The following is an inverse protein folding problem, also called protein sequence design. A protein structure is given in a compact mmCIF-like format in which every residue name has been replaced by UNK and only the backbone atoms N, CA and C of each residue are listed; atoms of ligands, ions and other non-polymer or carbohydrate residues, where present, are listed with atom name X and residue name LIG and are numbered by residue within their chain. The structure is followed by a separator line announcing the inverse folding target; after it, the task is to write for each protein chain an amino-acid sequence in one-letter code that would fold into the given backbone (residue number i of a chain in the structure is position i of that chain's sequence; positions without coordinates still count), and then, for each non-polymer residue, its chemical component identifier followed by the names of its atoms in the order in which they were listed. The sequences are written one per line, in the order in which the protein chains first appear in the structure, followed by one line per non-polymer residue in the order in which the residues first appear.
data_IF_267714241781
#
_entry.id   IF_267714241781
#
_cell.length_a   1.000
_cell.length_b   1.000
_cell.length_c   1.000
_cell.angle_alpha   90.00
_cell.angle_beta   90.00
_cell.angle_gamma   90.00
#
_symmetry.space_group_name_H-M   'P 1'
#
loop_
_entity.id
_entity.type
_entity.pdbx_description
1 polymer ?
#
# COMPACT_ATOMS: atom_id res chain seq x y z
N UNK A 1 49.45 4.81 64.75
CA UNK A 1 48.16 5.90 64.47
C UNK A 1 48.72 7.13 63.82
N UNK A 2 50.48 7.43 63.81
CA UNK A 2 50.65 8.48 63.01
C UNK A 2 51.06 8.55 61.34
N UNK A 3 50.38 7.18 60.85
CA UNK A 3 50.16 7.53 59.29
C UNK A 3 48.90 7.61 58.64
N UNK A 4 48.04 7.24 59.52
CA UNK A 4 46.40 7.59 59.17
C UNK A 4 46.15 8.95 59.61
N UNK A 5 46.71 9.69 60.65
CA UNK A 5 46.69 10.93 60.46
C UNK A 5 47.43 11.83 59.41
N UNK A 6 48.73 11.62 59.20
CA UNK A 6 49.15 11.91 58.11
C UNK A 6 48.71 11.89 56.58
N UNK A 7 48.07 10.45 56.67
CA UNK A 7 47.16 9.94 55.19
C UNK A 7 45.60 11.51 55.16
N UNK A 8 45.33 11.67 56.34
CA UNK A 8 43.94 12.48 56.78
C UNK A 8 44.38 14.06 56.23
N UNK A 9 45.70 14.12 57.00
CA UNK A 9 46.20 15.57 56.76
C UNK A 9 46.24 16.00 55.18
N UNK A 10 46.89 14.89 54.33
CA UNK A 10 47.65 15.49 53.07
C UNK A 10 46.33 15.03 52.03
N UNK A 11 45.08 14.01 52.72
CA UNK A 11 43.95 14.54 51.52
C UNK A 11 43.14 15.58 52.27
N UNK A 12 43.00 16.10 53.30
CA UNK A 12 42.54 17.39 53.66
C UNK A 12 43.06 18.75 53.18
N UNK A 13 44.38 18.62 52.46
CA UNK A 13 45.29 19.73 51.84
C UNK A 13 43.79 20.21 50.65
N UNK A 14 43.92 21.39 50.19
CA UNK A 14 43.10 22.14 49.81
C UNK A 14 43.67 21.96 48.09
N UNK A 15 45.27 21.55 48.05
CA UNK A 15 46.22 21.17 46.61
C UNK A 15 45.83 20.00 46.31
N UNK A 16 45.58 18.75 47.35
CA UNK A 16 45.04 17.65 46.74
C UNK A 16 43.73 17.62 46.38
N UNK A 17 42.67 17.77 47.08
CA UNK A 17 41.59 18.08 46.62
C UNK A 17 41.30 18.74 45.46
N UNK A 18 41.71 19.76 45.27
CA UNK A 18 41.97 20.06 44.13
C UNK A 18 42.41 19.51 42.73
N UNK A 19 43.63 18.87 42.95
CA UNK A 19 44.00 17.38 42.05
C UNK A 19 43.48 16.67 41.65
N UNK A 20 42.36 16.38 42.49
CA UNK A 20 41.22 15.13 42.53
C UNK A 20 40.61 15.27 42.10
N UNK A 21 39.95 16.44 42.50
CA UNK A 21 38.46 16.96 42.02
C UNK A 21 38.33 17.17 40.06
N UNK A 22 39.42 17.88 40.20
CA UNK A 22 39.77 18.29 38.58
C UNK A 22 40.76 17.77 37.80
N UNK A 23 40.82 16.40 38.34
CA UNK A 23 41.84 15.48 37.33
C UNK A 23 41.05 14.88 36.38
N UNK A 24 41.20 15.98 35.20
CA UNK A 24 41.24 15.59 34.11
C UNK A 24 42.34 14.85 33.35
N UNK A 25 41.74 13.34 33.01
CA UNK A 25 42.84 12.83 31.92
C UNK A 25 43.22 13.64 30.61
N UNK A 26 44.35 13.88 31.15
CA UNK A 26 44.83 13.93 29.11
C UNK A 26 44.41 13.24 28.03
N UNK A 27 43.80 13.49 27.29
CA UNK A 27 43.10 12.81 26.07
C UNK A 27 44.47 12.45 25.54
N UNK A 28 44.43 10.94 25.40
CA UNK A 28 45.51 10.46 24.87
C UNK A 28 45.41 10.41 23.61
N UNK A 29 45.88 11.35 22.47
CA UNK A 29 46.04 11.48 20.95
C UNK A 29 46.77 10.28 20.43
N UNK A 30 46.79 8.73 21.28
CA UNK A 30 46.90 8.10 20.19
C UNK A 30 46.24 7.68 18.95
N UNK A 31 47.20 7.85 17.90
CA UNK A 31 46.62 7.39 16.39
C UNK A 31 45.92 6.02 16.59
N UNK A 32 44.77 5.69 17.02
CA UNK A 32 44.04 4.15 16.94
C UNK A 32 44.86 3.82 15.64
N UNK A 33 44.84 2.15 15.19
CA UNK A 33 45.25 1.17 14.29
C UNK A 33 44.50 1.24 13.95
N UNK A 34 44.39 1.34 12.25
CA UNK A 34 43.46 1.05 11.01
C UNK A 34 42.41 0.92 11.34
N UNK A 35 42.43 -0.34 12.22
CA UNK A 35 41.45 -1.23 13.12
C UNK A 35 40.14 -1.09 13.78
N UNK A 36 41.16 0.24 14.51
CA UNK A 36 40.30 1.01 15.92
C UNK A 36 39.45 1.26 15.42
N UNK A 37 37.32 0.78 15.74
CA UNK A 37 36.11 1.24 15.83
C UNK A 37 36.04 2.36 16.71
N UNK A 38 37.07 3.67 16.62
CA UNK A 38 36.57 4.52 17.54
C UNK A 38 35.04 5.45 17.08
N UNK A 39 33.71 4.76 16.33
CA UNK A 39 32.85 5.43 16.01
C UNK A 39 31.32 4.80 16.48
N UNK A 40 31.62 5.85 17.78
CA UNK A 40 30.33 5.20 18.45
C UNK A 40 28.94 4.69 17.25
N UNK A 41 28.49 4.21 17.73
CA UNK A 41 27.01 3.75 17.21
C UNK A 41 26.04 5.11 16.74
N UNK A 42 25.41 5.19 15.72
CA UNK A 42 24.44 6.68 16.06
C UNK A 42 23.20 5.39 15.56
N UNK A 43 22.20 6.64 16.10
CA UNK A 43 20.66 6.32 16.06
C UNK A 43 20.27 6.59 15.06
N UNK A 44 19.99 5.96 13.51
CA UNK A 44 19.81 6.22 12.59
C UNK A 44 18.41 5.51 12.18
N UNK A 45 17.40 6.78 11.87
CA UNK A 45 15.69 7.07 11.71
C UNK A 45 15.35 6.61 13.39
N UNK A 46 15.58 7.19 14.47
CA UNK A 46 14.52 6.79 15.34
C UNK A 46 13.44 6.46 14.94
N UNK A 47 12.81 7.04 14.62
CA UNK A 47 11.08 7.03 14.10
C UNK A 47 10.84 5.05 13.99
N UNK A 48 12.43 4.31 13.40
CA UNK A 48 11.59 2.89 13.18
C UNK A 48 12.04 1.96 14.57
N UNK A 49 12.48 2.94 15.69
CA UNK A 49 12.69 2.11 17.25
C UNK A 49 11.70 1.94 17.89
N UNK A 50 11.74 0.78 18.16
CA UNK A 50 10.32 0.24 18.85
C UNK A 50 10.40 0.09 20.46
N UNK A 51 11.73 0.84 20.91
CA UNK A 51 11.59 0.94 22.22
C UNK A 51 12.13 -0.11 23.21
N UNK A 52 12.42 -1.10 22.30
CA UNK A 52 12.54 -2.23 23.01
C UNK A 52 13.94 -2.37 24.02
N UNK A 53 14.60 -1.64 24.41
CA UNK A 53 15.98 -1.77 25.54
C UNK A 53 16.86 -2.71 24.80
N UNK A 54 16.85 -4.05 23.57
CA UNK A 54 17.95 -4.63 23.46
C UNK A 54 18.82 -4.30 23.42
N UNK A 55 19.03 -3.10 22.94
CA UNK A 55 20.43 -2.16 22.54
C UNK A 55 21.34 -1.92 24.29
N UNK A 56 20.48 -1.32 25.05
CA UNK A 56 20.90 -1.11 26.12
C UNK A 56 21.46 -2.72 27.38
N UNK A 57 20.57 -3.45 27.11
CA UNK A 57 20.75 -4.72 27.21
C UNK A 57 21.80 -5.62 27.28
N UNK A 58 22.12 -5.29 25.59
CA UNK A 58 23.02 -6.09 25.30
C UNK A 58 25.03 -5.74 25.48
N UNK A 59 24.57 -4.25 25.54
CA UNK A 59 25.77 -3.30 25.85
C UNK A 59 26.53 -3.83 27.09
N UNK A 60 27.87 -4.45 27.19
CA UNK A 60 28.80 -4.90 27.55
C UNK A 60 29.45 -3.39 28.52
N UNK A 61 28.99 -2.36 28.07
CA UNK A 61 30.55 -1.10 28.60
C UNK A 61 29.24 -0.16 29.41
N UNK A 62 27.55 -0.93 29.31
CA UNK A 62 26.45 0.21 29.79
C UNK A 62 26.70 1.19 29.16
N UNK A 63 27.22 1.34 28.31
CA UNK A 63 26.88 2.91 27.19
C UNK A 63 25.82 3.54 26.88
N UNK A 64 24.86 2.56 27.08
CA UNK A 64 23.52 2.94 26.73
C UNK A 64 22.16 3.06 27.16
N UNK A 65 21.64 4.28 27.39
CA UNK A 65 20.72 4.82 28.30
C UNK A 65 19.26 4.78 27.52
N UNK A 66 18.02 4.32 27.47
CA UNK A 66 17.06 4.67 27.01
C UNK A 66 16.43 6.05 27.86
N UNK A 67 16.70 6.99 26.86
CA UNK A 67 16.27 8.03 27.16
C UNK A 67 14.53 8.65 26.65
N UNK A 68 13.91 9.47 26.62
CA UNK A 68 12.22 9.77 26.20
C UNK A 68 12.26 10.86 25.45
N UNK A 69 12.79 11.38 23.92
CA UNK A 69 12.48 12.13 23.48
C UNK A 69 11.41 12.30 23.08
N UNK A 70 10.64 13.94 22.97
CA UNK A 70 9.21 14.65 22.82
C UNK A 70 9.14 14.09 21.21
N UNK A 71 10.12 14.76 20.46
CA UNK A 71 9.74 14.73 18.98
C UNK A 71 9.10 13.75 18.50
N UNK A 72 9.76 12.51 18.64
CA UNK A 72 9.52 11.10 18.15
C UNK A 72 8.33 10.71 19.14
N UNK A 73 8.27 11.03 20.61
CA UNK A 73 6.88 10.78 21.34
C UNK A 73 7.17 8.89 21.82
N UNK A 74 8.76 8.78 22.20
CA UNK A 74 9.35 7.30 22.30
C UNK A 74 10.45 7.50 23.00
N UNK A 75 10.68 6.27 23.82
CA UNK A 75 12.59 5.86 24.29
C UNK A 75 13.27 5.81 23.31
N UNK A 76 14.22 6.37 23.24
CA UNK A 76 15.74 5.78 22.23
C UNK A 76 16.34 5.93 22.99
N UNK A 77 17.32 4.72 22.62
CA UNK A 77 18.75 4.82 23.12
C UNK A 77 19.98 6.37 22.75
N UNK A 78 20.23 6.64 24.26
CA UNK A 78 21.55 7.68 24.05
C UNK A 78 22.25 6.92 24.62
N UNK A 79 23.64 7.23 23.48
CA UNK A 79 25.04 6.46 23.60
C UNK A 79 25.88 7.46 24.08
N UNK A 80 26.54 7.15 25.28
CA UNK A 80 27.76 7.34 25.77
C UNK A 80 29.16 7.63 25.28
N UNK A 81 29.33 8.14 24.62
CA UNK A 81 30.86 8.05 23.22
C UNK A 81 31.78 7.77 24.14
N UNK A 82 31.44 8.25 25.51
CA UNK A 82 33.00 8.33 26.55
C UNK A 82 32.82 7.19 27.18
N UNK A 83 31.63 5.71 27.15
CA UNK A 83 31.88 4.56 27.78
C UNK A 83 32.00 3.72 26.71
N UNK A 84 31.15 3.67 25.20
CA UNK A 84 31.37 3.01 24.26
C UNK A 84 32.64 2.61 24.07
N UNK A 85 32.29 1.40 23.73
CA UNK A 85 33.58 0.53 23.47
C UNK A 85 33.87 0.20 21.91
N UNK A 86 32.95 0.65 21.21
CA UNK A 86 32.49 0.47 19.76
C UNK A 86 32.37 -1.18 19.00
N UNK A 87 31.86 -2.09 20.12
CA UNK A 87 31.66 -3.43 19.61
C UNK A 87 30.67 -4.18 18.67
N UNK A 88 29.91 -3.30 18.73
CA UNK A 88 29.28 -2.97 17.74
C UNK A 88 27.62 -4.29 18.45
N UNK A 89 27.77 -4.73 19.16
CA UNK A 89 26.85 -5.66 19.95
C UNK A 89 25.68 -4.93 19.88
N UNK A 90 25.26 -3.87 20.04
CA UNK A 90 23.84 -3.01 20.49
C UNK A 90 23.02 -2.91 18.85
N UNK A 91 24.24 -2.98 17.80
CA UNK A 91 23.62 -3.08 16.13
C UNK A 91 23.03 -4.64 16.22
N UNK A 92 23.86 -5.24 16.41
CA UNK A 92 23.53 -6.93 15.86
C UNK A 92 22.41 -7.20 16.90
N UNK A 93 22.10 -6.90 17.88
CA UNK A 93 21.10 -6.97 18.76
C UNK A 93 19.59 -6.60 18.78
N UNK A 94 19.84 -5.14 17.86
CA UNK A 94 18.96 -4.42 17.13
C UNK A 94 17.81 -4.96 16.16
N UNK A 95 16.66 -5.53 16.86
CA UNK A 95 15.61 -5.92 15.84
C UNK A 95 15.43 -5.38 14.60
N UNK A 96 15.13 -4.16 15.23
CA UNK A 96 15.06 -2.56 13.52
C UNK A 96 15.72 -2.43 13.02
N UNK A 97 17.26 -2.96 13.49
CA UNK A 97 18.50 -2.19 12.97
C UNK A 97 18.83 -0.69 12.76
N UNK A 98 18.16 -0.14 14.23
CA UNK A 98 18.22 1.42 13.63
C UNK A 98 19.44 2.12 14.35
N UNK A 99 20.17 0.98 14.63
CA UNK A 99 21.67 1.68 15.11
C UNK A 99 22.79 1.08 14.09
N UNK A 100 23.59 2.30 14.29
CA UNK A 100 24.73 1.91 13.20
C UNK A 100 26.21 2.25 13.24
N UNK A 101 26.94 1.38 13.15
CA UNK A 101 28.73 1.51 13.25
C UNK A 101 29.17 2.09 11.89
N UNK A 102 29.60 3.66 11.74
CA UNK A 102 30.13 3.90 10.69
C UNK A 102 31.66 3.09 9.73
N UNK A 103 31.66 1.68 9.51
CA UNK A 103 32.66 1.48 8.67
C UNK A 103 31.75 0.60 7.64
N UNK A 104 30.40 1.11 7.29
CA UNK A 104 29.64 0.30 5.86
C UNK A 104 29.39 1.04 5.14
N UNK A 105 29.65 2.65 5.13
CA UNK A 105 28.97 3.76 3.99
C UNK A 105 30.41 4.47 3.52
N UNK A 106 31.67 3.96 3.40
CA UNK A 106 32.43 4.25 2.20
C UNK A 106 31.42 4.69 0.81
N UNK A 107 30.59 3.82 0.30
CA UNK A 107 29.73 3.83 -0.90
C UNK A 107 29.09 5.18 -0.81
N UNK A 108 28.53 5.37 -0.05
CA UNK A 108 27.06 6.62 0.28
C UNK A 108 27.48 8.15 0.13
N UNK A 109 28.70 7.83 1.19
CA UNK A 109 29.56 9.53 1.39
C UNK A 109 29.65 10.54 0.21
N UNK A 110 29.58 10.29 -0.94
CA UNK A 110 29.73 11.01 -1.97
C UNK A 110 28.94 11.65 -2.00
N UNK A 111 27.35 11.25 -1.64
CA UNK A 111 26.41 11.71 -2.51
C UNK A 111 25.77 12.66 -1.61
N UNK A 112 24.89 13.80 -2.01
CA UNK A 112 24.66 15.29 -1.21
C UNK A 112 23.72 15.37 -0.32
N UNK A 113 22.66 14.21 -0.50
CA UNK A 113 21.55 13.63 0.65
C UNK A 113 21.78 12.33 1.30
N UNK A 114 21.07 12.01 2.43
CA UNK A 114 21.62 11.36 3.82
C UNK A 114 20.19 10.24 3.00
N UNK A 115 20.56 8.81 2.37
CA UNK A 115 19.11 8.24 1.32
C UNK A 115 19.35 7.86 3.12
N UNK A 116 17.59 6.87 2.47
CA UNK A 116 16.85 5.87 3.80
C UNK A 116 17.47 4.42 3.67
N UNK A 117 18.49 3.59 4.31
CA UNK A 117 18.71 2.52 4.18
C UNK A 117 17.58 1.28 4.27
N UNK A 118 16.13 1.79 4.58
CA UNK A 118 15.52 0.54 4.98
C UNK A 118 14.58 1.16 3.63
N UNK A 119 13.38 -0.02 3.83
CA UNK A 119 12.31 -0.52 2.70
C UNK A 119 11.04 0.74 3.73
N UNK A 120 10.61 1.17 2.66
CA UNK A 120 9.71 2.03 3.20
C UNK A 120 8.26 1.23 2.04
N UNK A 121 7.18 1.19 2.46
CA UNK A 121 6.19 1.00 1.74
C UNK A 121 4.50 2.06 1.34
N UNK A 122 4.46 1.48 0.66
CA UNK A 122 3.26 2.64 -0.11
C UNK A 122 1.68 2.19 -0.43
N UNK A 123 0.94 2.06 0.20
CA UNK A 123 -0.11 1.15 -0.39
C UNK A 123 -1.00 2.32 -1.69
N UNK A 124 -0.93 1.55 -2.85
CA UNK A 124 -1.50 2.11 -4.09
C UNK A 124 -3.25 2.17 -3.92
N UNK A 125 -3.78 3.30 -3.75
CA UNK A 125 -5.19 3.43 -3.69
C UNK A 125 -6.24 2.63 -4.78
N UNK A 126 -5.40 2.88 -5.86
CA UNK A 126 -6.36 2.27 -7.17
C UNK A 126 -6.16 0.86 -7.45
N UNK A 127 -5.41 -0.05 -6.64
CA UNK A 127 -5.41 -0.99 -6.65
C UNK A 127 -5.82 -1.84 -5.39
N UNK A 128 -5.63 -0.84 -4.03
CA UNK A 128 -6.54 -1.69 -2.97
C UNK A 128 -8.06 -1.56 -3.04
N UNK A 129 -8.00 -3.06 -2.63
CA UNK A 129 -9.85 -3.30 -2.24
C UNK A 129 -10.27 -2.94 -1.09
N UNK A 130 -9.48 -2.60 -0.26
CA UNK A 130 -9.54 -1.90 1.52
C UNK A 130 -10.25 -3.47 2.28
N UNK A 131 -9.56 -4.78 1.81
CA UNK A 131 -9.73 -6.08 2.64
C UNK A 131 -9.30 -6.06 3.99
N UNK A 132 -8.54 -4.81 3.87
CA UNK A 132 -7.62 -4.93 5.81
C UNK A 132 -6.79 -5.88 6.23
N UNK A 133 -7.05 -7.15 5.02
CA UNK A 133 -5.44 -7.86 5.56
C UNK A 133 -4.28 -7.54 5.87
N UNK A 134 -3.77 -6.57 5.44
CA UNK A 134 -2.81 -5.68 5.76
C UNK A 134 -2.43 -5.14 7.14
N UNK A 135 -3.79 -4.46 7.69
CA UNK A 135 -4.14 -4.30 8.96
C UNK A 135 -4.06 -5.83 10.31
N UNK A 136 -4.68 -6.34 9.93
CA UNK A 136 -4.74 -7.76 10.66
C UNK A 136 -3.30 -8.44 10.82
N UNK A 137 -2.49 -8.28 9.61
CA UNK A 137 -0.73 -9.03 9.91
C UNK A 137 0.32 -8.31 10.68
N UNK A 138 0.06 -6.88 10.82
CA UNK A 138 0.86 -5.77 11.02
C UNK A 138 1.14 -6.31 12.65
N UNK A 139 2.24 -6.07 12.69
CA UNK A 139 2.83 -6.49 14.93
C UNK A 139 3.42 -5.13 15.39
N UNK A 140 3.22 -3.81 14.46
CA UNK A 140 3.26 -2.96 15.37
C UNK A 140 2.21 -1.79 15.17
N UNK A 141 0.92 -2.18 14.75
CA UNK A 141 -0.21 -1.51 14.37
C UNK A 141 -0.02 -0.40 13.17
N UNK A 142 1.35 -0.11 12.47
CA UNK A 142 1.91 0.89 11.71
C UNK A 142 0.73 1.31 10.32
N UNK A 143 -0.69 0.53 10.32
CA UNK A 143 -1.23 0.61 9.02
C UNK A 143 -2.74 1.10 9.87
N UNK A 144 -3.06 2.49 9.44
CA UNK A 144 -4.28 3.06 9.97
C UNK A 144 -5.56 3.21 8.32
N UNK A 145 -6.43 3.23 8.03
CA UNK A 145 -7.31 3.65 7.64
C UNK A 145 -8.25 4.74 7.88
N UNK A 146 -8.30 5.65 6.88
CA UNK A 146 -8.49 7.22 7.12
C UNK A 146 -10.25 7.14 6.22
N UNK A 147 -11.10 6.09 6.75
CA UNK A 147 -12.58 6.21 6.15
C UNK A 147 -12.77 6.21 5.01
N UNK A 148 -11.63 6.03 4.04
CA UNK A 148 -11.67 5.68 2.44
C UNK A 148 -10.25 4.72 2.14
N UNK A 149 -8.96 5.21 2.29
CA UNK A 149 -7.93 4.17 2.17
C UNK A 149 -7.45 4.23 3.48
N UNK A 150 -6.04 3.01 3.44
CA UNK A 150 -5.57 2.15 4.17
C UNK A 150 -4.21 3.06 3.89
N UNK A 151 -3.78 3.51 5.41
CA UNK A 151 -2.16 4.52 5.18
C UNK A 151 -1.26 3.52 6.04
N UNK A 152 -0.01 3.41 5.27
CA UNK A 152 1.39 3.05 6.50
C UNK A 152 1.86 4.13 7.37
N UNK A 153 1.80 4.19 8.27
CA UNK A 153 2.58 5.44 8.79
C UNK A 153 4.07 4.76 8.96
N UNK A 154 4.76 5.66 8.17
CA UNK A 154 6.45 5.47 8.38
C UNK A 154 7.57 5.08 9.41
N UNK A 155 6.70 6.25 10.26
CA UNK A 155 7.37 6.15 11.45
C UNK A 155 6.97 5.09 12.15
N UNK A 156 6.20 4.67 12.61
CA UNK A 156 5.75 3.20 13.09
C UNK A 156 6.60 1.85 12.65
N UNK A 157 6.28 2.24 11.39
CA UNK A 157 6.63 0.79 10.75
C UNK A 157 8.03 0.37 10.50
N UNK A 158 8.07 -1.17 11.40
CA UNK A 158 9.55 -1.14 11.05
C UNK A 158 10.13 -2.45 9.78
N UNK A 159 9.46 -2.05 8.86
CA UNK A 159 9.53 -2.69 7.41
C UNK A 159 9.74 -4.08 7.09
N UNK A 160 8.73 -5.17 8.23
CA UNK A 160 8.90 -6.59 7.99
C UNK A 160 8.12 -7.18 6.83
N UNK A 161 7.53 -6.53 6.16
CA UNK A 161 6.84 -7.26 4.79
C UNK A 161 5.99 -8.24 4.94
N UNK A 162 5.31 -8.36 6.50
CA UNK A 162 4.11 -8.98 6.41
C UNK A 162 2.63 -8.87 5.35
N UNK A 163 2.86 -7.37 5.45
CA UNK A 163 1.62 -6.77 4.82
C UNK A 163 1.63 -7.03 3.03
N UNK A 164 3.02 -7.17 2.54
CA UNK A 164 2.88 -7.32 1.44
C UNK A 164 2.59 -8.93 0.91
N UNK A 165 3.08 -10.06 1.56
CA UNK A 165 3.01 -11.08 1.80
C UNK A 165 1.24 -11.44 1.95
N UNK A 166 0.67 -11.31 3.12
CA UNK A 166 -0.71 -11.06 2.89
C UNK A 166 -1.97 -10.09 2.34
N UNK A 167 -1.47 -9.69 1.27
CA UNK A 167 -1.96 -8.47 0.44
C UNK A 167 -2.60 -9.72 -0.83
N UNK A 168 -4.01 -9.72 -1.20
CA UNK A 168 -4.19 -10.53 -2.11
C UNK A 168 -4.08 -9.86 -3.70
N UNK A 169 -4.13 -8.61 -3.40
CA UNK A 169 -3.57 -7.82 -5.15
C UNK A 169 -2.06 -7.52 -5.26
N UNK A 170 -1.64 -8.06 -6.62
CA UNK A 170 -0.86 -7.83 -6.79
C UNK A 170 -0.22 -6.30 -6.88
N UNK A 171 0.94 -5.84 -6.68
CA UNK A 171 1.24 -4.36 -6.58
C UNK A 171 0.55 -3.56 -5.81
N UNK A 172 -0.19 -4.21 -5.49
CA UNK A 172 -1.34 -3.20 -4.56
C UNK A 172 0.03 -2.48 -2.83
N UNK A 173 0.63 -3.09 -2.89
CA UNK A 173 1.63 -2.35 -1.42
C UNK A 173 3.25 -2.35 -2.81
N UNK A 174 3.76 -1.14 -2.77
CA UNK A 174 4.80 -0.17 -3.74
C UNK A 174 5.79 -0.46 -2.07
N UNK A 175 6.95 -1.04 -2.27
CA UNK A 175 8.15 -0.91 -1.67
C UNK A 175 9.20 0.03 -2.59
N UNK A 176 9.86 0.62 -1.61
CA UNK A 176 10.73 1.98 -2.08
C UNK A 176 12.06 1.85 -1.18
N UNK A 177 13.08 1.52 -1.83
CA UNK A 177 14.15 1.67 -1.11
C UNK A 177 15.58 2.87 -1.47
N UNK A 178 16.40 2.84 -0.43
CA UNK A 178 17.67 4.12 -0.85
C UNK A 178 18.19 3.78 -2.29
N UNK A 179 18.48 2.63 -2.85
CA UNK A 179 18.45 1.71 -3.88
C UNK A 179 17.48 2.74 -5.57
N UNK A 180 16.19 2.31 -5.12
CA UNK A 180 15.48 2.77 -6.00
C UNK A 180 15.42 4.24 -6.38
N UNK A 181 15.74 5.04 -5.01
CA UNK A 181 15.34 6.34 -4.39
C UNK A 181 16.85 6.95 -5.95
N UNK A 182 17.83 6.59 -5.47
CA UNK A 182 18.93 6.94 -5.55
C UNK A 182 19.31 6.63 -7.58
N UNK A 183 18.88 5.49 -8.18
CA UNK A 183 18.77 5.39 -9.61
C UNK A 183 17.91 6.07 -10.11
N UNK A 184 16.76 6.74 -9.49
CA UNK A 184 15.52 7.41 -10.26
C UNK A 184 16.42 9.03 -10.15
N UNK A 185 16.93 8.98 -9.19
CA UNK A 185 17.17 10.74 -9.27
C UNK A 185 18.76 10.69 -10.05
N UNK A 186 19.62 9.72 -10.28
CA UNK A 186 20.46 9.92 -10.99
C UNK A 186 19.63 9.51 -12.65
N UNK A 187 18.58 9.25 -12.75
CA UNK A 187 17.80 8.99 -14.25
C UNK A 187 17.74 10.89 -14.41
N UNK A 188 17.12 11.25 -13.36
CA UNK A 188 16.25 12.84 -13.29
C UNK A 188 17.55 13.44 -13.64
N UNK A 189 18.42 13.55 -13.16
CA UNK A 189 19.97 14.49 -13.41
C UNK A 189 20.27 14.07 -14.61
N UNK A 190 20.40 12.94 -15.26
CA UNK A 190 20.58 12.43 -16.79
C UNK A 190 20.24 13.31 -17.68
N UNK A 191 18.86 13.29 -17.21
CA UNK A 191 17.45 13.94 -18.55
C UNK A 191 18.02 15.19 -18.48
N UNK A 192 17.85 15.80 -17.16
CA UNK A 192 17.62 17.25 -16.81
C UNK A 192 19.07 17.74 -17.73
N UNK A 193 20.39 16.63 -17.57
CA UNK A 193 21.75 17.50 -18.20
C UNK A 193 21.39 17.37 -19.68
N UNK A 194 21.20 16.22 -20.42
CA UNK A 194 20.89 16.02 -21.73
C UNK A 194 19.84 17.32 -22.64
N UNK A 195 18.54 17.64 -21.69
CA UNK A 195 17.85 18.65 -21.95
C UNK A 195 18.95 20.31 -21.94
N UNK A 196 20.12 20.83 -21.23
CA UNK A 196 20.92 21.72 -21.21
C UNK A 196 21.36 21.56 -22.09
N UNK A 197 21.94 20.38 -22.31
CA UNK A 197 22.76 20.33 -23.34
C UNK A 197 22.93 20.07 -25.03
N UNK A 198 20.89 20.23 -25.08
CA UNK A 198 20.23 20.26 -26.34
C UNK A 198 20.75 18.60 -27.28
N UNK A 199 20.64 18.11 -26.41
CA UNK A 199 20.71 16.69 -27.18
C UNK A 199 19.73 15.35 -27.03
N UNK A 200 18.77 16.11 -27.27
CA UNK A 200 16.80 15.56 -26.93
C UNK A 200 16.70 14.69 -27.97
N UNK A 201 16.75 13.61 -28.36
CA UNK A 201 16.29 12.95 -29.62
C UNK A 201 14.03 12.59 -29.13
N UNK A 202 13.37 13.33 -30.46
CA UNK A 202 12.24 12.67 -30.35
C UNK A 202 12.00 11.65 -29.65
N UNK A 203 11.40 11.15 -28.51
CA UNK A 203 10.79 10.03 -28.21
C UNK A 203 9.73 9.70 -28.30
N UNK A 204 9.21 8.38 -28.44
CA UNK A 204 7.76 8.66 -28.44
C UNK A 204 6.67 8.92 -27.29
N UNK A 205 5.62 9.62 -27.72
CA UNK A 205 4.40 10.45 -26.94
C UNK A 205 3.71 9.66 -26.62
N UNK A 206 3.71 9.50 -25.14
CA UNK A 206 2.59 8.79 -24.36
C UNK A 206 0.89 9.09 -24.80
N UNK A 207 -0.04 8.03 -25.02
CA UNK A 207 -1.25 8.85 -25.26
C UNK A 207 -2.41 9.62 -24.64
N UNK A 208 -2.14 9.46 -23.33
CA UNK A 208 -2.82 9.76 -22.68
C UNK A 208 -2.00 11.20 -21.53
N UNK A 209 -2.59 12.22 -20.97
CA UNK A 209 -1.84 12.73 -19.91
C UNK A 209 -1.87 12.39 -19.01
N UNK A 210 -0.59 12.34 -18.24
CA UNK A 210 -0.43 11.56 -16.89
C UNK A 210 -0.96 11.98 -15.63
N UNK A 211 -1.40 11.45 -14.74
CA UNK A 211 -2.34 11.60 -13.45
C UNK A 211 -1.05 11.83 -12.43
N UNK A 212 -1.43 12.05 -11.26
CA UNK A 212 -1.00 11.59 -9.52
C UNK A 212 -1.76 10.86 -8.96
N UNK A 213 -1.33 10.09 -8.41
CA UNK A 213 -1.83 9.26 -7.80
C UNK A 213 -1.90 9.29 -6.03
N UNK A 214 -1.95 9.97 -5.34
CA UNK A 214 -2.15 10.82 -4.14
C UNK A 214 -1.24 10.18 -3.15
N UNK A 215 -2.13 8.84 -2.85
CA UNK A 215 -1.99 7.79 -1.98
C UNK A 215 -0.26 7.14 -2.21
N UNK A 216 0.68 6.97 -3.65
CA UNK A 216 1.86 6.81 -3.76
C UNK A 216 2.52 7.87 -3.69
N UNK A 217 2.56 8.96 -4.25
CA UNK A 217 3.32 9.97 -4.23
C UNK A 217 4.06 11.00 -2.73
N UNK A 218 5.79 10.43 -3.06
CA UNK A 218 6.36 10.87 -1.79
C UNK A 218 6.80 12.36 -1.86
N UNK A 219 6.32 12.96 -2.70
CA UNK A 219 6.65 14.34 -3.10
C UNK A 219 8.38 14.67 -3.32
N UNK A 220 8.89 13.98 -3.75
CA UNK A 220 10.71 13.72 -4.19
C UNK A 220 10.95 14.67 -5.62
N UNK A 221 9.92 15.28 -6.17
CA UNK A 221 9.65 16.19 -7.25
C UNK A 221 10.53 16.20 -8.52
N UNK A 222 10.87 14.61 -8.27
CA UNK A 222 11.63 14.30 -9.34
C UNK A 222 10.83 14.32 -10.90
N UNK A 223 9.28 14.53 -10.98
CA UNK A 223 8.50 14.34 -12.21
C UNK A 223 8.52 15.90 -12.04
N UNK A 224 8.88 17.29 -11.19
CA UNK A 224 9.00 18.73 -12.21
C UNK A 224 9.85 18.94 -12.36
N UNK A 225 11.31 18.07 -12.00
CA UNK A 225 12.61 18.39 -12.25
C UNK A 225 12.83 18.33 -14.19
N UNK A 226 12.10 17.11 -14.61
CA UNK A 226 12.11 16.73 -15.63
C UNK A 226 11.25 17.42 -16.64
N UNK A 227 9.91 17.59 -16.13
CA UNK A 227 8.88 18.12 -16.93
C UNK A 227 8.80 19.40 -17.96
N UNK A 228 8.84 19.14 -19.08
CA UNK A 228 8.78 20.69 -20.17
C UNK A 228 7.70 21.59 -20.01
N UNK A 229 6.34 21.07 -19.36
CA UNK A 229 5.76 21.29 -18.73
C UNK A 229 5.04 21.92 -17.26
N UNK A 230 4.05 22.22 -16.81
CA UNK A 230 3.89 22.60 -15.42
C UNK A 230 3.24 21.23 -14.59
N UNK A 231 3.66 20.66 -13.84
CA UNK A 231 3.46 19.93 -12.68
C UNK A 231 2.95 20.87 -11.47
N UNK A 232 1.63 21.01 -11.11
CA UNK A 232 1.17 21.38 -9.39
C UNK A 232 1.04 19.84 -8.40
N UNK A 233 2.21 20.10 -8.03
CA UNK A 233 2.59 18.76 -6.84
C UNK A 233 1.20 18.84 -5.63
N UNK A 234 1.00 20.60 -4.89
CA UNK A 234 0.34 20.93 -4.20
C UNK A 234 -1.09 20.11 -4.26
N UNK A 235 -1.51 20.50 -5.42
CA UNK A 235 -3.20 19.77 -5.75
C UNK A 235 -3.12 18.77 -6.67
N UNK A 236 -1.96 18.12 -7.23
CA UNK A 236 -1.81 16.45 -7.41
C UNK A 236 -2.55 16.49 -9.26
N UNK A 237 -2.07 18.08 -9.45
CA UNK A 237 -2.75 18.01 -10.90
C UNK A 237 -1.33 18.41 -11.83
N UNK A 238 -1.55 17.74 -13.22
CA UNK A 238 -0.73 18.25 -14.25
C UNK A 238 -0.98 19.29 -15.11
N UNK A 239 -0.44 20.87 -15.00
CA UNK A 239 -1.21 21.71 -15.62
C UNK A 239 -1.62 21.81 -17.49
N UNK A 240 -0.06 21.48 -17.72
CA UNK A 240 0.47 22.03 -19.05
C UNK A 240 1.30 20.04 -19.20
N UNK A 241 0.75 19.96 -20.03
CA UNK A 241 1.81 18.12 -20.69
C UNK A 241 2.37 18.34 -21.95
N UNK A 242 3.40 18.19 -22.74
CA UNK A 242 3.42 17.69 -23.68
C UNK A 242 3.56 16.04 -24.24
N UNK A 243 3.14 15.10 -22.91
CA UNK A 243 3.31 13.71 -23.31
C UNK A 243 4.47 13.37 -23.91
N UNK A 244 5.73 13.63 -23.27
CA UNK A 244 7.10 12.61 -23.19
C UNK A 244 7.35 11.90 -22.42
N UNK A 245 6.17 11.59 -21.69
CA UNK A 245 6.71 9.89 -21.15
C UNK A 245 7.42 10.64 -19.60
N UNK A 246 8.36 11.56 -19.50
CA UNK A 246 9.98 11.10 -18.36
C UNK A 246 8.79 11.22 -17.25
N UNK A 247 8.13 11.80 -16.46
CA UNK A 247 7.84 11.77 -15.43
C UNK A 247 7.30 10.40 -14.44
N UNK A 248 7.20 9.50 -15.61
CA UNK A 248 6.68 8.30 -15.14
C UNK A 248 7.78 7.27 -15.22
N UNK A 249 8.87 7.54 -16.11
CA UNK A 249 10.13 6.93 -15.82
C UNK A 249 11.21 7.56 -14.75
N UNK A 250 10.85 7.99 -14.37
CA UNK A 250 11.59 8.80 -12.91
C UNK A 250 10.82 9.09 -11.75
N UNK A 251 9.32 8.49 -11.63
CA UNK A 251 9.05 8.36 -10.28
C UNK A 251 9.11 7.22 -9.49
N UNK A 252 9.53 7.24 -8.39
CA UNK A 252 10.40 5.99 -7.48
C UNK A 252 9.19 5.02 -6.93
N UNK A 253 8.03 5.83 -6.66
CA UNK A 253 6.92 4.94 -6.26
C UNK A 253 5.87 4.34 -7.68
N UNK A 254 5.74 5.29 -8.58
CA UNK A 254 5.32 4.84 -9.33
C UNK A 254 3.84 5.68 -9.53
N UNK A 255 3.77 7.04 -9.00
CA UNK A 255 2.61 7.79 -8.44
C UNK A 255 2.07 8.15 -9.78
N UNK A 256 2.81 8.48 -10.47
CA UNK A 256 2.41 9.18 -12.35
C UNK A 256 2.22 7.51 -13.19
N UNK A 257 0.90 8.04 -13.49
CA UNK A 257 -0.22 6.58 -14.19
C UNK A 257 -0.88 7.48 -15.40
N UNK A 258 -0.65 6.76 -16.57
CA UNK A 258 -1.79 6.59 -17.67
C UNK A 258 -2.92 5.20 -17.80
N UNK A 259 -3.67 5.81 -17.98
CA UNK A 259 -5.46 4.79 -18.39
C UNK A 259 -5.59 4.20 -16.61
N UNK A 260 -6.18 3.48 -17.19
CA UNK A 260 -7.06 2.57 -16.08
C UNK A 260 -6.12 0.90 -15.93
N UNK A 261 -5.95 0.88 -14.56
CA UNK A 261 -5.19 0.18 -14.03
C UNK A 261 -6.69 -0.73 -13.46
N UNK A 262 -6.19 -2.40 -13.61
CA UNK A 262 -6.62 -3.35 -13.42
C UNK A 262 -5.83 -4.22 -12.40
N UNK A 263 -7.11 -4.13 -11.21
CA UNK A 263 -6.57 -4.95 -10.34
C UNK A 263 -6.34 -6.81 -10.64
N UNK A 264 -5.29 -7.07 -10.39
CA UNK A 264 -4.76 -8.77 -10.41
C UNK A 264 -4.67 -9.33 -9.57
N UNK A 265 -5.35 -10.72 -8.88
CA UNK A 265 -4.80 -11.65 -8.03
C UNK A 265 -3.34 -11.85 -8.31
N UNK A 266 -2.75 -12.01 -6.64
CA UNK A 266 -1.66 -12.65 -6.49
C UNK A 266 -1.96 -14.10 -6.66
N UNK A 267 -3.00 -14.50 -6.32
CA UNK A 267 -3.55 -16.01 -5.68
C UNK A 267 -4.55 -16.25 -6.92
N UNK A 268 -3.65 -17.28 -7.86
CA UNK A 268 -4.52 -18.32 -9.14
C UNK A 268 -5.25 -19.62 -8.83
N UNK A 269 -4.21 -20.19 -8.08
CA UNK A 269 -4.80 -21.61 -7.79
C UNK A 269 -6.46 -21.62 -7.37
N UNK A 270 -6.62 -21.21 -6.23
CA UNK A 270 -7.94 -20.87 -5.19
C UNK A 270 -8.80 -20.11 -5.51
N UNK A 271 -10.22 -20.05 -5.85
CA UNK A 271 -11.30 -18.96 -5.76
C UNK A 271 -12.40 -19.58 -4.92
N UNK A 272 -13.11 -18.67 -4.32
CA UNK A 272 -14.57 -18.38 -3.53
C UNK A 272 -15.58 -18.76 -4.49
N UNK A 273 -16.29 -19.40 -4.05
CA UNK A 273 -17.69 -19.92 -4.95
C UNK A 273 -18.85 -19.96 -3.86
N UNK A 274 -20.03 -19.81 -4.49
CA UNK A 274 -21.13 -19.45 -3.33
C UNK A 274 -21.98 -20.64 -3.59
N UNK A 275 -21.86 -21.34 -2.56
CA UNK A 275 -23.09 -22.85 -2.53
C UNK A 275 -24.68 -22.34 -2.38
N UNK A 276 -25.58 -22.78 -2.95
CA UNK A 276 -26.57 -22.35 -3.42
C UNK A 276 -27.82 -22.79 -2.19
N UNK A 277 -27.60 -23.89 -2.05
CA UNK A 277 -28.21 -24.72 -0.93
C UNK A 277 -28.20 -24.28 0.02
N UNK A 278 -26.98 -23.51 0.46
CA UNK A 278 -27.21 -22.78 1.76
C UNK A 278 -27.27 -21.42 1.81
N UNK A 279 -27.23 -20.95 0.53
CA UNK A 279 -27.47 -18.98 0.05
C UNK A 279 -28.72 -18.56 0.57
N UNK A 280 -29.10 -18.23 1.36
CA UNK A 280 -30.26 -17.29 2.01
C UNK A 280 -30.52 -16.17 1.19
N UNK A 281 -29.59 -15.30 0.18
CA UNK A 281 -30.19 -14.72 -1.11
C UNK A 281 -29.71 -13.01 -0.44
N UNK A 282 -28.97 -13.36 0.63
CA UNK A 282 -29.24 -11.80 1.86
C UNK A 282 -28.34 -10.39 1.29
N UNK A 283 -27.94 -10.98 0.32
CA UNK A 283 -26.83 -10.18 -0.73
C UNK A 283 -25.72 -9.29 -0.01
N UNK A 284 -25.43 -9.57 1.43
CA UNK A 284 -24.44 -8.84 1.67
C UNK A 284 -22.84 -9.08 1.10
N UNK A 285 -22.90 -10.32 0.45
CA UNK A 285 -21.65 -10.24 -0.99
C UNK A 285 -21.36 -9.65 -1.72
N UNK A 286 -22.60 -9.42 -2.42
CA UNK A 286 -22.63 -8.69 -3.56
C UNK A 286 -22.49 -7.06 -3.01
N UNK A 287 -22.31 -6.32 -2.47
CA UNK A 287 -22.33 -5.16 -1.39
C UNK A 287 -21.04 -5.40 -1.44
N UNK A 288 -20.29 -6.01 -0.61
CA UNK A 288 -19.43 -5.75 -0.02
C UNK A 288 -18.15 -5.69 -1.44
N UNK A 289 -18.30 -6.20 -2.25
CA UNK A 289 -17.25 -6.81 -3.62
C UNK A 289 -16.91 -5.49 -4.02
N UNK A 290 -15.92 -4.92 -3.68
CA UNK A 290 -15.25 -3.57 -4.21
C UNK A 290 -14.43 -3.60 -5.68
N UNK A 291 -14.83 -5.16 -6.40
CA UNK A 291 -14.06 -5.33 -7.26
C UNK A 291 -15.43 -5.89 -8.58
N UNK A 292 -16.44 -5.92 -8.19
CA UNK A 292 -17.65 -6.48 -9.09
C UNK A 292 -17.62 -7.33 -9.67
N UNK A 293 -16.81 -8.22 -8.70
CA UNK A 293 -16.63 -9.97 -9.24
C UNK A 293 -17.89 -10.71 -8.62
N UNK A 294 -19.51 -10.60 -8.88
CA UNK A 294 -20.54 -10.78 -7.77
C UNK A 294 -21.51 -10.75 -8.75
N UNK A 295 -21.98 -11.57 -9.61
CA UNK A 295 -23.26 -11.18 -10.58
C UNK A 295 -24.36 -11.92 -9.83
N UNK A 296 -25.77 -11.32 -9.87
CA UNK A 296 -26.79 -11.85 -9.37
C UNK A 296 -27.85 -12.69 -10.21
N UNK A 297 -27.76 -13.89 -10.20
CA UNK A 297 -28.45 -14.72 -11.41
C UNK A 297 -30.16 -14.37 -11.45
N UNK A 298 -30.59 -14.97 -12.73
CA UNK A 298 -31.82 -14.24 -13.22
C UNK A 298 -32.72 -15.21 -12.67
N UNK A 299 -32.42 -16.28 -12.55
CA UNK A 299 -33.37 -17.90 -12.36
C UNK A 299 -33.66 -17.56 -10.22
N UNK A 300 -32.40 -17.92 -9.91
CA UNK A 300 -32.72 -18.30 -8.43
C UNK A 300 -32.66 -17.08 -7.98
N UNK A 301 -32.16 -16.03 -8.59
CA UNK A 301 -31.72 -14.45 -7.62
C UNK A 301 -30.94 -14.64 -6.57
N UNK A 302 -30.04 -15.81 -6.63
CA UNK A 302 -28.92 -15.99 -6.12
C UNK A 302 -27.94 -15.04 -6.60
N UNK A 303 -26.53 -14.96 -5.26
CA UNK A 303 -25.27 -14.14 -5.69
C UNK A 303 -24.43 -15.32 -6.23
N UNK A 304 -23.75 -15.36 -7.60
CA UNK A 304 -22.42 -16.45 -7.86
C UNK A 304 -21.44 -15.50 -8.48
N UNK A 305 -20.09 -16.28 -7.97
CA UNK A 305 -18.78 -15.20 -8.69
C UNK A 305 -18.04 -15.37 -9.46
N UNK A 306 -17.66 -14.15 -10.57
CA UNK A 306 -16.83 -14.56 -11.57
C UNK A 306 -15.22 -14.55 -11.23
N UNK A 307 -14.73 -15.64 -11.49
CA UNK A 307 -13.22 -16.17 -10.70
C UNK A 307 -12.17 -15.02 -11.69
N UNK A 308 -12.98 -14.29 -12.79
CA UNK A 308 -11.87 -13.76 -13.97
C UNK A 308 -11.76 -12.24 -13.60
N UNK A 309 -12.71 -12.13 -12.23
CA UNK A 309 -12.94 -9.99 -11.59
C UNK A 309 -12.26 -10.55 -10.27
N UNK A 310 -12.68 -11.82 -9.91
CA UNK A 310 -12.37 -12.14 -8.04
C UNK A 310 -10.43 -12.11 -7.69
N UNK A 311 -10.35 -10.62 -7.01
CA UNK A 311 -9.14 -10.65 -6.53
C UNK A 311 -8.65 -11.56 -5.65
N UNK A 312 -9.45 -12.48 -4.79
CA UNK A 312 -9.45 -13.49 -3.75
C UNK A 312 -9.13 -12.74 -2.84
N UNK A 313 -9.98 -11.70 -2.05
CA UNK A 313 -9.62 -10.81 -1.10
C UNK A 313 -10.56 -11.73 0.09
N UNK A 314 -11.49 -12.47 -0.24
CA UNK A 314 -12.12 -13.28 1.24
C UNK A 314 -13.18 -12.18 1.95
N UNK A 315 -13.45 -10.81 1.54
CA UNK A 315 -14.13 -10.26 2.53
C UNK A 315 -15.70 -10.68 2.25
N UNK A 316 -16.30 -11.24 1.27
CA UNK A 316 -17.41 -11.68 1.03
C UNK A 316 -17.22 -13.09 1.60
N UNK A 317 -16.56 -14.13 2.08
CA UNK A 317 -16.53 -15.07 3.04
C UNK A 317 -16.72 -14.91 4.20
N UNK A 318 -15.69 -13.85 4.69
CA UNK A 318 -15.98 -13.54 6.25
C UNK A 318 -17.12 -12.77 6.91
N UNK A 319 -17.82 -11.93 5.32
CA UNK A 319 -18.93 -11.05 5.63
C UNK A 319 -20.19 -11.94 5.56
N UNK A 320 -20.52 -13.47 5.45
CA UNK A 320 -21.20 -14.45 4.77
C UNK A 320 -21.84 -14.93 6.29
N UNK A 321 -23.20 -14.45 6.88
CA UNK A 321 -23.73 -14.63 7.93
C UNK A 321 -24.09 -16.39 8.41
N UNK A 322 -24.37 -16.68 6.88
CA UNK A 322 -24.47 -18.38 7.21
C UNK A 322 -23.31 -19.21 6.28
N UNK A 323 -22.08 -18.65 5.83
CA UNK A 323 -20.84 -19.49 5.91
C UNK A 323 -21.55 -20.25 4.53
N UNK A 324 -22.36 -19.78 3.58
CA UNK A 324 -22.26 -19.95 2.11
C UNK A 324 -21.44 -20.02 1.14
N UNK A 325 -20.06 -19.72 1.50
CA UNK A 325 -19.34 -19.35 0.47
C UNK A 325 -17.89 -20.27 0.68
N UNK A 326 -17.40 -20.95 0.08
CA UNK A 326 -16.37 -22.29 -0.17
C UNK A 326 -14.74 -21.54 -0.85
N UNK A 327 -13.52 -22.78 -0.95
CA UNK A 327 -12.67 -22.18 -1.28
C UNK A 327 -12.42 -23.14 -2.01
N UNK A 328 -12.37 -23.05 -3.46
CA UNK A 328 -12.24 -24.45 -4.35
C UNK A 328 -10.88 -23.74 -5.66
N UNK A 329 -10.61 -25.03 -6.15
CA UNK A 329 -9.82 -24.58 -7.50
C UNK A 329 -10.38 -23.88 -8.45
N UNK A 330 -9.63 -23.03 -8.72
CA UNK A 330 -10.03 -21.58 -9.65
C UNK A 330 -9.98 -22.69 -10.93
N UNK A 331 -9.66 -23.58 -11.81
CA UNK A 331 -10.60 -24.49 -12.63
C UNK A 331 -12.02 -24.41 -12.19
N UNK A 332 -12.48 -25.11 -11.44
CA UNK A 332 -13.49 -25.74 -11.45
C UNK A 332 -15.14 -24.60 -11.01
N UNK A 333 -13.98 -23.51 -10.28
CA UNK A 333 -15.21 -22.35 -10.12
C UNK A 333 -15.33 -21.49 -11.39
N UNK A 334 -14.48 -21.73 -12.41
CA UNK A 334 -14.29 -20.93 -14.18
C UNK A 334 -15.61 -22.23 -14.65
N UNK A 335 -15.33 -23.27 -14.11
CA UNK A 335 -16.47 -24.00 -14.93
C UNK A 335 -18.00 -24.02 -14.24
N UNK A 336 -17.95 -23.90 -13.04
CA UNK A 336 -19.52 -23.23 -12.32
C UNK A 336 -20.11 -22.21 -12.57
N UNK A 337 -19.18 -21.71 -13.14
CA UNK A 337 -19.81 -19.86 -13.25
C UNK A 337 -19.80 -19.80 -14.43
N UNK A 338 -19.22 -20.56 -15.58
CA UNK A 338 -19.60 -20.74 -17.03
C UNK A 338 -20.94 -21.24 -16.87
N UNK A 339 -20.99 -22.16 -15.99
CA UNK A 339 -22.33 -23.03 -16.61
C UNK A 339 -23.56 -22.58 -15.69
N UNK A 340 -23.49 -21.70 -14.53
CA UNK A 340 -24.83 -20.85 -14.44
C UNK A 340 -24.83 -19.46 -15.34
N UNK A 341 -23.78 -18.88 -16.04
CA UNK A 341 -23.89 -17.42 -16.62
C UNK A 341 -24.05 -18.33 -18.10
N UNK A 342 -24.33 -19.23 -18.55
CA UNK A 342 -25.09 -19.74 -20.04
C UNK A 342 -26.33 -19.74 -19.32
N UNK A 343 -26.97 -20.68 -18.05
CA UNK A 343 -27.80 -20.69 -17.79
C UNK A 343 -28.90 -19.81 -17.73
N UNK A 344 -28.05 -18.55 -17.15
CA UNK A 344 -28.76 -16.94 -17.03
C UNK A 344 -28.93 -16.74 -18.61
N UNK A 345 -28.17 -16.56 -19.56
CA UNK A 345 -28.79 -15.80 -20.65
C UNK A 345 -29.39 -16.45 -21.45
N UNK A 346 -29.66 -18.23 -21.09
CA UNK A 346 -30.60 -18.87 -21.93
C UNK A 346 -32.43 -18.06 -21.59
N UNK A 347 -32.12 -18.08 -19.90
CA UNK A 347 -33.48 -18.03 -19.35
C UNK A 347 -34.02 -16.59 -19.50
N UNK A 348 -32.78 -15.58 -19.54
CA UNK A 348 -33.17 -14.07 -19.69
C UNK A 348 -34.05 -14.10 -21.20
N UNK A 349 -33.60 -14.54 -22.02
CA UNK A 349 -33.77 -14.86 -23.65
C UNK A 349 -35.09 -15.34 -23.53
N UNK A 350 -34.99 -16.21 -23.03
CA UNK A 350 -36.65 -17.44 -22.82
C UNK A 350 -38.00 -16.29 -22.37
N UNK A 351 -37.14 -15.30 -21.24
CA UNK A 351 -38.08 -15.17 -20.76
C UNK A 351 -38.74 -13.36 -21.42
N UNK A 352 -37.51 -12.84 -22.17
CA UNK A 352 -38.19 -11.90 -22.82
C UNK A 352 -39.00 -12.22 -24.40
N UNK A 353 -38.24 -13.35 -24.60
CA UNK A 353 -39.58 -13.78 -26.23
C UNK A 353 -40.90 -13.74 -25.40
N UNK A 354 -40.89 -14.32 -24.32
CA UNK A 354 -42.45 -14.67 -23.48
C UNK A 354 -43.20 -13.31 -23.34
N UNK A 355 -42.36 -12.30 -22.90
CA UNK A 355 -43.01 -11.06 -22.55
C UNK A 355 -43.32 -10.74 -23.84
N UNK A 356 -42.62 -10.75 -24.95
CA UNK A 356 -43.18 -10.01 -26.62
C UNK A 356 -43.93 -10.93 -26.85
N UNK A 357 -44.55 -12.16 -26.83
CA UNK A 357 -45.19 -12.65 -27.07
C UNK A 357 -46.62 -12.81 -26.52
N UNK A 358 -46.27 -12.03 -25.05
CA UNK A 358 -47.78 -12.26 -24.12
C UNK A 358 -48.08 -11.09 -24.59
N UNK A 359 -47.32 -10.00 -25.01
CA UNK A 359 -47.51 -8.58 -25.22
C UNK A 359 -48.38 -8.24 -26.50
N UNK A 360 -48.01 -9.24 -28.16
CA UNK A 360 -48.58 -9.47 -28.62
C UNK A 360 -50.34 -10.16 -28.51
N UNK A 361 -49.75 -11.15 -27.82
CA UNK A 361 -51.47 -11.75 -27.79
C UNK A 361 -52.43 -10.56 -27.43
N UNK A 362 -52.23 -10.11 -26.35
CA UNK A 362 -52.71 -8.94 -25.33
C UNK A 362 -53.34 -7.83 -26.85
N UNK A 363 -52.50 -7.36 -27.30
CA UNK A 363 -52.76 -6.84 -28.45
C UNK A 363 -53.75 -6.98 -29.47
N UNK A 364 -53.29 -8.43 -30.03
CA UNK A 364 -54.09 -8.98 -31.18
C UNK A 364 -55.41 -9.04 -31.08
N UNK A 365 -55.57 -9.18 -29.17
CA UNK A 365 -57.08 -9.79 -28.54
C UNK A 365 -57.79 -8.49 -28.74
N UNK A 366 -56.96 -7.51 -28.33
CA UNK A 366 -57.97 -5.73 -28.29
C UNK A 366 -58.36 -5.71 -29.76
N UNK A 367 -57.48 -6.26 -30.64
CA UNK A 367 -57.75 -5.52 -32.10
C UNK A 367 -58.98 -6.54 -33.05
N UNK A 368 -58.95 -7.52 -32.45
CA UNK A 368 -60.08 -8.26 -32.70
C UNK A 368 -61.85 -8.20 -32.14
N UNK A 369 -61.38 -7.97 -30.69
CA UNK A 369 -62.49 -7.01 -30.36
C UNK A 369 -62.94 -6.23 -30.59
N UNK A 370 -62.43 -5.04 -31.14
CA UNK A 370 -62.58 -3.70 -31.59
C UNK A 370 -63.20 -3.88 -33.22
N UNK A 371 -62.68 -5.23 -33.77
CA UNK A 371 -62.91 -5.56 -35.03
C UNK A 371 -64.21 -6.23 -35.06
N UNK A 372 -64.59 -7.02 -33.92
CA UNK A 372 -65.94 -7.77 -34.05
C UNK A 372 -67.01 -7.06 -33.48
N UNK A 373 -66.56 -5.76 -32.45
CA UNK A 373 -67.68 -5.05 -32.22
C UNK A 373 -68.08 -4.06 -33.63
N UNK A 374 -66.91 -3.23 -34.10
CA UNK A 374 -67.59 -2.70 -35.74
C UNK A 374 -67.91 -3.93 -36.79
N UNK A 375 -68.24 -4.90 -36.64
CA UNK A 375 -68.78 -5.97 -37.26
C UNK A 375 -70.26 -6.20 -36.75
N UNK A 376 -70.58 -6.13 -35.36
CA UNK A 376 -71.82 -6.21 -35.19
C UNK A 376 -72.09 -4.91 -34.83
N UNK A 377 -71.58 -3.91 -35.32
CA UNK A 377 -72.44 -2.39 -35.39
C UNK A 377 -73.07 -2.03 -37.22
N UNK A 378 -71.60 -2.87 -37.63
CA UNK A 378 -72.42 -2.06 -39.39
C UNK A 378 -73.40 -3.34 -39.63
N UNK A 379 -73.75 -4.89 -39.35
CA UNK A 379 -74.83 -5.48 -39.02
C UNK A 379 -76.38 -4.82 -38.27
N UNK A 380 -75.99 -4.26 -37.18
CA UNK A 380 -76.89 -3.92 -36.88
C UNK A 380 -77.70 -2.53 -37.63
N UNK A 381 -76.69 -1.53 -37.96
CA UNK A 381 -77.04 -0.51 -38.94
C UNK A 381 -77.75 -1.11 -40.44
N UNK A 382 -77.81 -2.65 -40.64
CA UNK A 382 -77.94 -3.15 -41.83
C UNK A 382 -79.52 -3.52 -41.56
N UNK A 383 -79.70 -4.25 -40.38
CA UNK A 383 -81.11 -4.81 -39.93
C UNK A 383 -81.78 -3.47 -39.74
N UNK A 384 -81.64 -2.31 -39.20
CA UNK A 384 -82.33 -1.30 -38.82
C UNK A 384 -82.82 -0.77 -40.53
N UNK A 385 -81.82 -0.73 -41.42
CA UNK A 385 -82.35 0.09 -42.54
C UNK A 385 -82.88 -0.80 -43.57
N UNK A 386 -83.61 -2.31 -42.93
CA UNK A 386 -84.47 -3.48 -43.36
C UNK A 386 -85.70 -3.36 -43.18
N UNK A 387 -85.81 -2.87 -41.77
CA UNK A 387 -87.22 -2.33 -41.08
C UNK A 387 -88.17 -1.49 -41.93
N UNK A 388 -89.41 -2.35 -42.02
CA UNK A 388 -90.36 -2.12 -43.01
C UNK A 388 -91.13 -0.45 -42.79
#
# INVERSE_FOLDING_TARGET
MASTLWYLYILTKKRFIKRFLWAKTDREYTIPPKRFRKIPPVVEYPERCISCGACEGSCPSSAIEMVYFQDYRKKLPKIDVGACIGCGNCVESCPTKVLEIGSLREETLSLPWNVPKYRYFVIDEELCVNCGSCKGVCPVDAINYDGNNYRIDVNSCIGCERCVEACPVLDAIRIYDEKILSEKFELCFNIKFKRMVKEEERGEVIPEVPRIVKGLCIRCENCVDVCPGIIDLKNYKVLECTRCGRCIEVCPTGAMRIGKVSRISKIKDRCYIIEEDRCIGCRICYRVCSVGAIDISWDTRLPYINPEKCVRCGVCYRECPVEAISLTDTENSLKLYRLRKTRDYFESMVSNDLDQISRKYVQLKSDLLEFAQGKVEEKIEKDDSHAP
#
